data_IF_146586693833
#
_entry.id   IF_146586693833
#
_cell.length_a   1.000
_cell.length_b   1.000
_cell.length_c   1.000
_cell.angle_alpha   90.00
_cell.angle_beta   90.00
_cell.angle_gamma   90.00
#
_symmetry.space_group_name_H-M   'P 1'
#
loop_
_entity.id
_entity.type
_entity.pdbx_description
1 polymer ?
#
# COMPACT_ATOMS: atom_id res chain seq x y z
N UNK A 1 0.59 -13.93 2.41
CA UNK A 1 -0.47 -12.40 1.50
C UNK A 1 -0.79 -14.04 0.30
N UNK A 2 -1.99 -13.18 -0.09
CA UNK A 2 -2.06 -14.35 -1.40
C UNK A 2 -2.54 -13.65 -2.79
N UNK A 3 -2.45 -14.38 -3.79
CA UNK A 3 -2.38 -13.84 -5.14
C UNK A 3 -3.99 -13.93 -5.80
N UNK A 4 -4.79 -14.55 -5.10
CA UNK A 4 -6.27 -15.29 -5.90
C UNK A 4 -7.11 -14.73 -4.59
N UNK A 5 -8.36 -14.95 -4.80
CA UNK A 5 -9.63 -14.79 -4.43
C UNK A 5 -9.89 -16.49 -3.33
N UNK A 6 -9.68 -17.12 -4.79
CA UNK A 6 -9.75 -18.82 -3.75
C UNK A 6 -8.68 -19.24 -2.81
N UNK A 7 -7.97 -18.54 -2.46
CA UNK A 7 -7.14 -18.54 -1.65
C UNK A 7 -7.47 -17.80 0.07
N UNK A 8 -8.10 -17.28 -0.22
CA UNK A 8 -8.31 -16.54 1.00
C UNK A 8 -9.42 -17.28 2.27
N UNK A 9 -10.27 -18.31 2.07
CA UNK A 9 -10.34 -18.99 3.21
C UNK A 9 -9.42 -19.73 3.70
N UNK A 10 -8.53 -20.19 2.97
CA UNK A 10 -7.36 -20.64 3.81
C UNK A 10 -6.54 -19.61 4.48
N UNK A 11 -6.63 -18.39 3.67
CA UNK A 11 -6.05 -17.52 4.81
C UNK A 11 -6.46 -17.04 5.90
N UNK A 12 -8.00 -17.17 5.78
CA UNK A 12 -8.65 -16.65 7.19
C UNK A 12 -8.60 -17.88 8.34
N UNK A 13 -8.69 -19.18 7.58
CA UNK A 13 -8.38 -20.00 8.86
C UNK A 13 -6.87 -20.27 9.31
N UNK A 14 -6.22 -19.74 8.98
CA UNK A 14 -4.41 -19.68 9.04
C UNK A 14 -4.29 -19.23 10.74
N UNK A 15 -5.41 -17.94 10.70
CA UNK A 15 -5.19 -17.51 12.08
C UNK A 15 -4.22 -16.17 11.76
N UNK A 16 -4.27 -15.70 10.57
CA UNK A 16 -3.05 -14.39 9.88
C UNK A 16 -3.77 -13.25 10.83
N UNK A 17 -2.99 -12.35 11.17
CA UNK A 17 -3.43 -10.60 11.82
C UNK A 17 -3.46 -10.14 10.47
N UNK A 18 -3.21 -10.34 9.23
CA UNK A 18 -3.07 -9.48 7.88
C UNK A 18 -3.05 -10.51 6.97
N UNK A 19 -3.82 -10.35 5.81
CA UNK A 19 -3.96 -10.78 4.83
C UNK A 19 -3.53 -9.94 4.03
N UNK A 20 -2.52 -10.03 3.04
CA UNK A 20 -1.84 -8.77 2.26
C UNK A 20 -2.76 -9.38 0.37
N UNK A 21 -3.11 -8.86 -0.11
CA UNK A 21 -3.53 -9.26 -1.27
C UNK A 21 -2.54 -8.35 -2.66
N UNK A 22 -2.41 -9.56 -3.05
CA UNK A 22 -0.66 -9.10 -3.91
C UNK A 22 -1.04 -8.79 -5.20
N UNK A 23 -0.98 -7.94 -5.95
CA UNK A 23 -1.27 -7.47 -7.18
C UNK A 23 -2.83 -7.88 -7.89
N UNK A 24 -3.48 -7.88 -6.88
CA UNK A 24 -4.87 -8.00 -7.02
C UNK A 24 -5.47 -6.92 -7.97
N UNK A 25 -7.10 -6.96 -8.53
CA UNK A 25 -7.60 -6.06 -9.21
C UNK A 25 -8.36 -5.74 -8.32
N UNK A 26 -9.16 -3.98 -8.24
CA UNK A 26 -9.87 -3.38 -7.24
C UNK A 26 -11.12 -3.80 -7.20
N UNK A 27 -11.61 -4.86 -8.21
CA UNK A 27 -12.69 -5.51 -8.01
C UNK A 27 -12.80 -7.07 -7.06
N UNK A 28 -11.59 -7.70 -7.02
CA UNK A 28 -10.74 -8.80 -6.30
C UNK A 28 -10.77 -8.13 -5.01
N UNK A 29 -9.92 -7.03 -4.67
CA UNK A 29 -9.91 -6.47 -3.72
C UNK A 29 -10.95 -5.76 -2.79
N UNK A 30 -11.63 -5.25 -3.41
CA UNK A 30 -13.21 -5.16 -3.37
C UNK A 30 -14.47 -6.38 -2.28
N UNK A 31 -14.01 -7.19 -3.34
CA UNK A 31 -14.71 -8.90 -3.01
C UNK A 31 -13.71 -9.41 -1.65
N UNK A 32 -12.71 -9.26 -1.27
CA UNK A 32 -12.13 -9.65 -0.41
C UNK A 32 -12.85 -9.14 0.44
N UNK A 33 -12.43 -7.33 0.52
CA UNK A 33 -12.97 -6.71 1.53
C UNK A 33 -14.41 -7.05 2.46
N UNK A 34 -15.61 -7.14 1.26
CA UNK A 34 -16.63 -7.82 1.63
C UNK A 34 -17.19 -9.24 2.07
N UNK A 35 -15.94 -10.20 1.79
CA UNK A 35 -15.83 -11.09 2.68
C UNK A 35 -15.35 -11.46 3.96
N UNK A 36 -14.18 -10.60 4.12
CA UNK A 36 -13.64 -10.57 5.27
C UNK A 36 -14.05 -9.83 6.46
N UNK A 37 -15.09 -8.45 6.07
CA UNK A 37 -16.35 -8.02 6.58
C UNK A 37 -15.62 -7.58 8.22
N UNK A 38 -14.09 -7.11 7.92
CA UNK A 38 -13.62 -6.42 9.14
C UNK A 38 -13.55 -7.52 10.26
N UNK A 39 -13.26 -8.98 9.69
CA UNK A 39 -12.33 -9.71 11.02
C UNK A 39 -11.20 -10.38 11.00
N UNK A 40 -10.33 -9.28 9.86
CA UNK A 40 -9.35 -9.42 9.35
C UNK A 40 -8.94 -7.87 8.93
N UNK A 41 -7.33 -7.54 8.80
CA UNK A 41 -6.72 -6.54 8.27
C UNK A 41 -6.43 -7.11 6.92
N UNK A 42 -7.02 -6.11 5.89
CA UNK A 42 -6.42 -6.35 4.46
C UNK A 42 -5.44 -5.18 4.54
N UNK A 43 -4.60 -5.71 3.47
CA UNK A 43 -3.68 -4.80 3.04
C UNK A 43 -3.35 -4.55 1.42
N UNK A 44 -3.41 -4.38 0.60
CA UNK A 44 -3.02 -4.08 -1.07
C UNK A 44 -1.77 -3.94 -1.40
N UNK A 45 -1.09 -4.80 -2.08
CA UNK A 45 0.29 -4.21 -2.65
C UNK A 45 0.62 -4.54 -4.22
N UNK A 46 1.42 -4.32 -4.36
CA UNK A 46 2.17 -5.43 -5.74
C UNK A 46 1.75 -3.61 -7.14
N UNK A 47 2.35 -3.09 -7.79
CA UNK A 47 1.99 -2.10 -9.13
C UNK A 47 1.41 -0.76 -8.73
N UNK A 48 1.35 -0.90 -7.13
CA UNK A 48 0.62 0.33 -7.01
C UNK A 48 1.53 1.58 -6.88
N UNK A 49 0.64 3.19 -7.99
CA UNK A 49 1.68 4.13 -8.47
C UNK A 49 0.62 4.89 -7.69
N UNK A 50 1.37 6.31 -7.95
CA UNK A 50 0.23 7.85 -8.05
C UNK A 50 -0.75 7.74 -8.08
N UNK A 51 -1.00 7.40 -9.86
CA UNK A 51 -2.20 7.85 -10.65
C UNK A 51 -3.07 6.23 -9.73
N UNK A 52 -3.44 5.24 -9.66
CA UNK A 52 -3.99 4.39 -8.76
C UNK A 52 -4.12 4.05 -7.52
N UNK A 53 -3.77 4.84 -6.46
CA UNK A 53 -3.85 4.29 -5.01
C UNK A 53 -4.88 5.22 -4.61
N UNK A 54 -5.87 6.02 -5.39
CA UNK A 54 -6.79 6.40 -4.99
C UNK A 54 -7.98 5.32 -5.09
N UNK A 55 -7.88 4.71 -6.35
CA UNK A 55 -9.09 3.64 -6.64
C UNK A 55 -8.49 2.21 -5.73
N UNK A 56 -7.26 1.66 -5.62
CA UNK A 56 -7.32 1.10 -4.75
C UNK A 56 -7.88 1.02 -2.82
N UNK A 57 -7.55 2.49 -2.65
CA UNK A 57 -8.15 3.03 -1.09
C UNK A 57 -9.60 2.79 -1.32
N UNK A 58 -10.36 3.12 -2.16
CA UNK A 58 -11.89 3.00 -2.77
C UNK A 58 -12.43 1.86 -2.57
N UNK A 59 -11.36 0.52 -2.37
CA UNK A 59 -11.64 -0.63 -2.39
C UNK A 59 -12.37 -1.44 -1.00
N UNK A 60 -11.64 -0.51 0.13
CA UNK A 60 -12.03 -0.42 1.47
C UNK A 60 -11.02 -1.40 2.15
N UNK A 61 -9.59 -1.78 1.55
CA UNK A 61 -8.52 -2.21 2.35
C UNK A 61 -7.90 -1.18 3.26
N UNK A 62 -7.50 -2.19 4.30
CA UNK A 62 -7.36 -0.84 5.39
C UNK A 62 -5.76 -0.31 5.54
N UNK A 63 -4.76 -1.09 4.47
CA UNK A 63 -3.57 -0.76 4.43
C UNK A 63 -2.86 -0.88 2.69
N UNK A 64 -2.55 -0.11 2.45
CA UNK A 64 -1.45 -0.19 1.44
C UNK A 64 0.11 0.37 1.08
N UNK A 65 0.57 -1.01 0.86
CA UNK A 65 1.55 -1.04 1.02
C UNK A 65 2.41 -0.51 -0.34
N UNK A 66 3.29 0.27 -0.55
CA UNK A 66 4.23 0.81 -2.03
C UNK A 66 5.45 1.10 -1.58
N UNK A 67 5.97 0.85 -2.60
CA UNK A 67 7.63 0.47 -2.33
C UNK A 67 8.28 1.58 -2.92
N UNK A 68 7.59 2.52 -3.61
CA UNK A 68 7.90 4.04 -4.65
C UNK A 68 8.62 5.25 -3.42
N UNK A 69 7.74 4.90 -2.46
CA UNK A 69 8.38 5.94 -1.16
C UNK A 69 9.76 5.67 -0.36
N UNK A 70 9.99 4.57 -0.48
CA UNK A 70 11.70 4.56 -0.35
C UNK A 70 12.42 3.88 -1.36
N UNK A 71 12.42 3.26 -2.46
CA UNK A 71 13.10 2.83 -3.48
C UNK A 71 12.87 3.75 -4.79
N UNK A 72 12.32 4.50 -4.44
CA UNK A 72 12.53 5.40 -5.72
C UNK A 72 11.82 6.91 -5.59
N UNK A 73 11.76 7.42 -4.09
CA UNK A 73 11.23 8.31 -3.96
C UNK A 73 12.21 9.28 -4.56
N UNK A 74 11.43 10.74 -5.05
CA UNK A 74 12.53 11.61 -5.39
C UNK A 74 12.98 12.31 -4.73
N UNK A 75 14.45 12.58 -5.08
CA UNK A 75 15.45 13.62 -3.80
C UNK A 75 15.12 15.05 -3.44
N UNK A 76 14.48 15.77 -2.70
CA UNK A 76 14.76 17.25 -2.43
C UNK A 76 15.27 18.11 -2.96
N UNK A 77 15.21 18.75 -3.77
CA UNK A 77 16.51 19.31 -4.08
C UNK A 77 16.49 20.95 -2.41
N UNK A 78 17.61 21.27 -2.26
CA UNK A 78 17.96 21.42 -1.11
C UNK A 78 19.22 22.18 -1.66
N UNK A 79 19.65 23.73 -0.98
CA UNK A 79 20.95 24.58 -1.01
C UNK A 79 20.70 25.15 -0.06
N UNK A 80 21.96 25.49 0.40
CA UNK A 80 22.63 26.19 1.73
C UNK A 80 23.15 27.42 1.49
N UNK A 81 22.44 28.50 1.26
CA UNK A 81 22.91 30.10 1.25
C UNK A 81 23.39 30.58 2.75
N UNK A 82 25.45 30.37 2.78
CA UNK A 82 25.67 30.95 3.72
C UNK A 82 26.63 32.31 3.86
N UNK A 83 25.92 33.14 4.54
CA UNK A 83 26.31 34.75 4.82
C UNK A 83 27.89 34.86 5.48
N UNK A 84 29.28 34.83 5.11
CA UNK A 84 30.10 34.74 5.92
C UNK A 84 30.36 36.39 6.22
N UNK A 85 30.10 36.62 7.63
CA UNK A 85 30.16 37.85 8.04
C UNK A 85 31.83 38.63 8.13
N UNK A 86 32.58 38.50 7.30
CA UNK A 86 33.71 39.24 6.74
C UNK A 86 33.37 40.81 6.19
N UNK A 87 32.50 41.54 6.92
CA UNK A 87 32.90 43.20 6.63
C UNK A 87 33.97 43.48 6.97
N UNK A 88 34.63 43.91 5.64
CA UNK A 88 35.93 44.93 5.57
C UNK A 88 35.23 46.16 5.85
#
# INVERSE_FOLDING_TARGET
>A
EIERLDQLAEALSSGADIIMLDNMSNAEMATAVRLCAGSVILEASGGITENNIRAVAQTGVDVISVGWLTQSAPAMDVALDFATGLAN
#
